data_IF_672708697650
#
_entry.id   IF_672708697650
#
_cell.length_a   1.000
_cell.length_b   1.000
_cell.length_c   1.000
_cell.angle_alpha   90.00
_cell.angle_beta   90.00
_cell.angle_gamma   90.00
#
_symmetry.space_group_name_H-M   'P 1'
#
loop_
_entity.id
_entity.type
_entity.pdbx_description
1 polymer ?
#
# COMPACT_ATOMS: atom_id res chain seq x y z
N UNK A 1 -28.71 31.37 -31.26
CA UNK A 1 -29.74 30.58 -30.44
C UNK A 1 -28.32 29.43 -30.10
N UNK A 2 -27.97 29.26 -29.31
CA UNK A 2 -26.72 27.90 -29.13
C UNK A 2 -27.50 26.42 -29.18
N UNK A 3 -27.01 25.95 -29.84
CA UNK A 3 -27.33 24.16 -29.31
C UNK A 3 -27.01 23.47 -29.01
N UNK A 4 -27.52 23.16 -27.84
CA UNK A 4 -26.91 22.38 -26.80
C UNK A 4 -27.21 21.13 -27.30
N UNK A 5 -26.24 20.26 -27.44
CA UNK A 5 -25.94 18.55 -27.82
C UNK A 5 -25.80 18.28 -26.68
N UNK A 6 -26.76 17.31 -26.47
CA UNK A 6 -27.84 16.55 -25.15
C UNK A 6 -26.45 15.51 -24.95
N UNK A 7 -26.01 15.21 -23.83
CA UNK A 7 -25.24 13.96 -23.53
C UNK A 7 -26.03 12.61 -24.14
N UNK A 8 -25.04 11.55 -25.36
CA UNK A 8 -25.09 10.28 -25.29
C UNK A 8 -25.91 9.60 -24.00
N UNK A 9 -27.22 8.76 -23.99
CA UNK A 9 -27.26 7.79 -22.85
C UNK A 9 -26.65 6.41 -23.11
N UNK A 10 -25.74 6.68 -22.29
CA UNK A 10 -25.34 5.00 -22.71
C UNK A 10 -25.40 4.05 -21.71
N UNK A 11 -25.93 3.14 -22.52
CA UNK A 11 -27.09 1.66 -22.55
C UNK A 11 -26.46 1.61 -20.87
N UNK A 12 -27.22 1.18 -19.98
CA UNK A 12 -26.80 0.50 -18.73
C UNK A 12 -26.02 -1.19 -18.72
N UNK A 13 -25.28 -0.82 -18.76
CA UNK A 13 -24.68 -2.26 -18.83
C UNK A 13 -25.32 -2.76 -17.33
N UNK A 14 -25.81 -3.90 -17.12
CA UNK A 14 -26.33 -4.53 -16.03
C UNK A 14 -25.16 -5.44 -15.83
N UNK A 15 -24.37 -4.45 -14.64
CA UNK A 15 -23.12 -5.11 -14.11
C UNK A 15 -24.03 -6.62 -12.86
N UNK A 16 -23.52 -7.78 -13.59
CA UNK A 16 -23.72 -9.07 -12.69
C UNK A 16 -22.49 -8.70 -12.08
N UNK A 17 -22.52 -8.24 -10.55
CA UNK A 17 -21.59 -8.60 -9.79
C UNK A 17 -21.00 -9.90 -9.08
N UNK A 18 -21.59 -10.60 -9.18
CA UNK A 18 -21.32 -12.20 -8.56
C UNK A 18 -20.76 -12.83 -9.69
N UNK A 19 -20.31 -12.96 -11.00
CA UNK A 19 -19.55 -13.90 -11.15
C UNK A 19 -17.98 -13.17 -12.24
N UNK A 20 -17.69 -12.07 -11.63
CA UNK A 20 -16.43 -11.55 -11.93
C UNK A 20 -16.05 -10.73 -10.47
N UNK A 21 -15.74 -11.42 -9.83
CA UNK A 21 -14.04 -11.20 -8.97
C UNK A 21 -13.93 -11.62 -8.26
N UNK A 22 -14.96 -13.09 -7.42
CA UNK A 22 -14.14 -13.47 -6.40
C UNK A 22 -12.98 -14.71 -5.90
N UNK A 23 -12.84 -15.23 -7.29
CA UNK A 23 -11.59 -16.46 -7.77
C UNK A 23 -10.58 -15.25 -7.80
N UNK A 24 -10.67 -14.14 -8.80
CA UNK A 24 -9.48 -13.19 -8.89
C UNK A 24 -9.03 -12.72 -8.05
N UNK A 25 -9.63 -12.08 -6.82
CA UNK A 25 -9.52 -11.76 -5.53
C UNK A 25 -8.85 -12.89 -4.28
N UNK A 26 -9.39 -13.73 -4.47
CA UNK A 26 -8.80 -14.95 -4.02
C UNK A 26 -7.46 -15.15 -4.84
N UNK A 27 -7.31 -15.40 -5.55
CA UNK A 27 -5.97 -15.67 -6.11
C UNK A 27 -4.89 -14.32 -5.64
N UNK A 28 -5.61 -13.44 -5.67
CA UNK A 28 -5.04 -12.09 -5.53
C UNK A 28 -4.19 -12.28 -4.16
N UNK A 29 -5.23 -12.33 -3.22
CA UNK A 29 -4.59 -12.86 -2.17
C UNK A 29 -3.86 -13.61 -1.91
N UNK A 30 -3.67 -14.91 -2.48
CA UNK A 30 -2.84 -15.95 -2.38
C UNK A 30 -1.39 -15.30 -2.74
N UNK A 31 -1.15 -14.37 -4.16
CA UNK A 31 -0.29 -13.86 -4.30
C UNK A 31 0.69 -12.62 -3.38
N UNK A 32 0.15 -11.71 -2.63
CA UNK A 32 -0.03 -11.37 -1.61
C UNK A 32 0.84 -11.70 -0.96
N UNK A 33 0.66 -13.41 -0.27
CA UNK A 33 1.92 -13.95 0.60
C UNK A 33 2.72 -15.16 -0.19
N UNK A 34 2.68 -15.18 -1.71
CA UNK A 34 3.88 -15.89 -1.81
C UNK A 34 4.84 -15.33 -2.75
N UNK A 35 4.44 -13.78 -3.50
CA UNK A 35 5.48 -13.50 -4.17
C UNK A 35 5.35 -11.89 -3.95
N UNK A 36 6.70 -11.62 -3.29
CA UNK A 36 7.28 -10.12 -2.50
C UNK A 36 7.06 -9.13 -3.21
N UNK A 37 7.12 -9.41 -4.95
CA UNK A 37 7.43 -8.48 -5.59
C UNK A 37 5.56 -7.85 -6.22
N UNK A 38 4.87 -8.77 -6.12
CA UNK A 38 3.25 -8.51 -6.17
C UNK A 38 3.35 -7.58 -5.37
N UNK A 39 3.66 -8.13 -3.85
CA UNK A 39 3.17 -7.39 -2.63
C UNK A 39 3.49 -6.27 -2.56
N UNK A 40 5.11 -5.79 -3.03
CA UNK A 40 5.68 -4.76 -3.12
C UNK A 40 4.95 -3.49 -4.26
N UNK A 41 4.34 -4.44 -5.60
CA UNK A 41 3.59 -3.24 -6.51
C UNK A 41 2.02 -2.84 -5.65
N UNK A 42 1.69 -3.69 -4.81
CA UNK A 42 0.00 -3.85 -4.08
C UNK A 42 0.87 -2.35 -3.15
N UNK A 43 1.81 -2.67 -1.98
CA UNK A 43 2.21 -1.02 -1.46
C UNK A 43 2.18 -0.04 -2.01
N UNK A 44 3.05 -0.13 -2.92
CA UNK A 44 3.00 0.71 -4.02
C UNK A 44 1.83 1.78 -4.29
N UNK A 45 1.04 1.41 -4.50
CA UNK A 45 -0.32 2.15 -4.37
C UNK A 45 -0.82 2.79 -3.66
N UNK A 46 -0.46 2.25 -2.15
CA UNK A 46 -1.60 2.64 -1.08
C UNK A 46 -0.60 4.59 -0.88
N UNK A 47 -1.21 5.81 -0.81
CA UNK A 47 -0.85 6.95 -0.94
C UNK A 47 -1.03 7.23 0.73
N UNK A 48 -0.17 8.23 1.37
CA UNK A 48 -0.33 8.57 2.77
C UNK A 48 -1.61 9.67 2.47
N UNK A 49 -2.23 10.02 3.83
CA UNK A 49 -3.48 10.61 3.97
C UNK A 49 -3.03 12.41 4.16
N UNK A 50 -2.10 12.80 4.41
CA UNK A 50 -1.30 13.96 4.23
C UNK A 50 -0.02 14.09 2.73
N UNK A 51 -0.38 15.33 2.15
CA UNK A 51 0.49 15.49 1.19
C UNK A 51 1.70 15.59 1.41
N UNK A 52 2.37 16.14 2.62
CA UNK A 52 3.59 16.47 3.01
C UNK A 52 4.37 15.12 3.08
N UNK A 53 3.35 13.99 3.75
CA UNK A 53 4.09 13.05 3.83
C UNK A 53 4.06 12.35 2.13
N UNK A 54 2.46 12.21 1.60
CA UNK A 54 3.05 11.70 0.32
C UNK A 54 4.34 11.91 -0.35
N UNK A 55 4.75 13.43 -0.32
CA UNK A 55 6.01 13.92 -0.96
C UNK A 55 7.11 13.00 -0.30
N UNK A 56 7.23 12.41 0.90
CA UNK A 56 8.05 12.06 1.72
C UNK A 56 8.38 10.20 1.09
N UNK A 57 7.22 9.29 1.01
CA UNK A 57 6.57 8.45 0.31
C UNK A 57 7.50 8.09 -1.07
N UNK A 58 6.84 9.48 -2.23
CA UNK A 58 7.26 9.20 -2.98
C UNK A 58 8.94 9.45 -3.61
N UNK A 59 9.75 10.19 -2.55
CA UNK A 59 11.25 10.72 -2.48
C UNK A 59 11.56 8.87 -2.17
N UNK A 60 11.07 8.20 -1.07
CA UNK A 60 11.48 7.02 -0.41
C UNK A 60 11.61 5.72 -1.51
N UNK A 61 10.22 5.30 -2.36
CA UNK A 61 9.80 4.73 -3.51
C UNK A 61 11.10 4.85 -4.16
N UNK A 62 11.26 6.03 -4.99
CA UNK A 62 11.86 6.41 -5.94
C UNK A 62 13.89 5.71 -5.58
N UNK A 63 14.09 5.95 -4.53
CA UNK A 63 15.24 5.62 -3.90
C UNK A 63 15.15 3.63 -3.63
N UNK A 64 14.10 3.47 -3.11
CA UNK A 64 13.81 2.01 -3.31
C UNK A 64 13.97 1.34 -4.62
N UNK A 65 13.43 1.83 -5.83
CA UNK A 65 13.58 1.43 -7.15
C UNK A 65 15.11 1.53 -7.90
N UNK A 66 15.71 2.30 -7.02
CA UNK A 66 17.18 2.30 -7.51
C UNK A 66 17.80 1.01 -6.43
N UNK A 67 17.17 0.87 -5.17
CA UNK A 67 17.98 -0.54 -5.02
C UNK A 67 18.72 0.45 -3.48
N UNK A 68 18.34 1.68 -3.30
CA UNK A 68 19.36 2.33 -2.52
C UNK A 68 18.21 2.37 -0.96
N UNK A 69 17.97 0.84 -0.25
CA UNK A 69 17.11 0.33 0.30
C UNK A 69 17.68 1.23 2.17
N UNK A 70 19.22 1.73 2.02
CA UNK A 70 19.45 2.70 3.12
C UNK A 70 18.79 4.10 2.75
N UNK A 71 18.79 4.39 1.71
CA UNK A 71 18.61 6.14 1.58
C UNK A 71 16.51 6.08 1.81
N UNK A 72 16.21 5.38 1.32
CA UNK A 72 14.73 4.19 1.40
C UNK A 72 14.44 4.44 2.49
N UNK A 73 15.18 3.74 4.00
CA UNK A 73 14.66 3.72 4.85
C UNK A 73 14.74 4.65 5.82
N UNK A 74 16.26 5.80 5.65
CA UNK A 74 15.80 7.27 6.14
C UNK A 74 14.87 8.06 6.08
N UNK A 75 14.60 7.64 4.50
CA UNK A 75 13.56 8.69 4.03
C UNK A 75 11.99 8.17 4.62
N UNK A 76 11.94 7.02 5.20
CA UNK A 76 10.53 6.54 5.87
C UNK A 76 10.45 7.27 7.31
N UNK A 77 11.79 6.29 7.52
CA UNK A 77 12.12 6.97 9.28
C UNK A 77 11.70 8.49 9.84
N UNK A 78 12.43 9.13 8.79
CA UNK A 78 12.31 10.55 8.60
C UNK A 78 10.50 11.37 8.46
N UNK A 79 9.80 10.37 8.08
CA UNK A 79 8.39 10.78 7.83
C UNK A 79 7.37 10.34 9.13
N UNK A 80 7.93 9.19 10.14
CA UNK A 80 7.31 8.47 10.91
C UNK A 80 7.89 9.40 12.31
N UNK A 81 8.63 10.58 11.96
CA UNK A 81 9.07 11.61 13.18
C UNK A 81 8.17 12.64 13.15
N UNK A 82 7.31 12.91 11.89
CA UNK A 82 6.47 14.17 11.58
C UNK A 82 5.18 13.54 11.65
N UNK A 83 4.50 12.22 11.03
CA UNK A 83 3.54 11.53 11.68
C UNK A 83 3.80 10.28 11.18
N UNK A 84 3.42 9.85 12.47
CA UNK A 84 3.62 8.42 13.69
C UNK A 84 1.80 7.64 13.21
N UNK A 85 0.82 8.30 12.35
CA UNK A 85 -0.14 8.18 12.58
C UNK A 85 -0.49 8.02 10.75
N UNK A 86 0.68 7.64 9.96
CA UNK A 86 0.12 6.86 8.61
C UNK A 86 0.65 5.57 8.52
N UNK A 87 0.15 4.81 8.36
CA UNK A 87 -0.05 3.73 8.14
C UNK A 87 0.98 3.30 6.54
N UNK A 88 0.77 4.11 5.77
CA UNK A 88 1.82 3.75 4.16
C UNK A 88 2.60 4.05 4.53
N UNK A 89 3.51 4.69 5.68
CA UNK A 89 5.27 4.61 6.38
C UNK A 89 5.17 3.55 6.84
N UNK A 90 4.11 2.80 7.90
CA UNK A 90 4.85 1.73 8.19
C UNK A 90 4.88 0.63 7.48
N UNK A 91 4.22 0.42 6.69
CA UNK A 91 3.85 -0.59 5.12
C UNK A 91 5.13 -1.00 4.66
N UNK A 92 5.36 0.32 4.26
CA UNK A 92 6.98 0.33 3.39
C UNK A 92 8.42 0.07 4.19
N UNK A 93 8.69 0.57 5.57
CA UNK A 93 8.74 0.02 6.50
C UNK A 93 9.19 -1.74 6.49
N UNK A 94 8.21 -1.94 6.67
CA UNK A 94 7.99 -3.45 7.13
C UNK A 94 8.23 -4.30 5.57
N UNK A 95 7.49 -4.06 4.73
CA UNK A 95 7.72 -4.40 3.64
C UNK A 95 10.07 -4.01 2.92
N UNK A 96 10.69 -2.92 3.02
CA UNK A 96 12.05 -2.82 3.02
C UNK A 96 13.05 -3.61 4.19
N UNK A 97 12.56 -4.05 5.44
CA UNK A 97 12.94 -4.54 6.77
C UNK A 97 12.82 -6.04 6.12
N UNK A 98 11.90 -6.74 5.50
CA UNK A 98 11.93 -7.66 5.04
C UNK A 98 12.74 -7.92 4.12
N UNK A 99 12.59 -7.02 3.26
CA UNK A 99 14.10 -7.22 1.94
C UNK A 99 15.15 -7.12 2.44
N UNK A 100 15.56 -6.82 3.92
CA UNK A 100 16.76 -6.23 4.08
C UNK A 100 17.12 -7.58 4.77
N UNK A 101 16.35 -8.61 5.41
CA UNK A 101 16.60 -9.90 6.01
C UNK A 101 16.20 -9.84 7.73
N UNK A 102 15.72 -8.32 7.85
CA UNK A 102 15.39 -7.64 9.20
C UNK A 102 14.28 -8.16 9.58
N UNK A 103 13.67 -9.59 9.54
CA UNK A 103 12.30 -10.35 9.81
C UNK A 103 11.80 -9.71 11.15
N UNK A 104 12.61 -9.27 12.46
CA UNK A 104 11.73 -8.80 13.42
C UNK A 104 11.36 -7.74 13.44
N UNK A 105 12.45 -6.57 12.51
CA UNK A 105 11.78 -5.13 12.64
C UNK A 105 10.65 -4.65 11.56
N UNK A 106 10.65 -5.78 10.53
CA UNK A 106 9.24 -5.59 9.63
C UNK A 106 8.11 -6.20 10.44
N UNK A 107 7.91 -7.30 11.38
CA UNK A 107 6.92 -7.53 11.98
C UNK A 107 6.23 -5.91 12.85
N UNK A 108 7.50 -5.61 13.84
CA UNK A 108 7.27 -4.66 14.83
C UNK A 108 6.81 -3.77 13.75
N UNK A 109 7.30 -3.16 12.89
CA UNK A 109 6.50 -1.90 12.30
C UNK A 109 5.58 -2.35 11.41
N UNK A 110 5.08 -3.42 11.06
CA UNK A 110 3.58 -3.89 11.10
C UNK A 110 2.73 -3.58 11.95
N UNK A 111 3.22 -4.27 12.85
CA UNK A 111 2.25 -4.15 14.44
C UNK A 111 1.97 -3.03 14.84
N UNK A 112 2.96 -1.88 14.63
CA UNK A 112 2.71 -0.66 14.63
C UNK A 112 1.58 -0.27 14.12
N UNK A 113 2.00 0.07 12.72
CA UNK A 113 0.65 0.16 11.76
C UNK A 113 0.06 0.05 11.94
N UNK A 114 -0.50 -1.45 12.32
CA UNK A 114 -2.15 -2.03 12.52
C UNK A 114 -2.81 -1.21 13.79
N UNK A 115 -1.90 -0.22 14.38
CA UNK A 115 -2.59 0.01 15.34
C UNK A 115 -2.78 2.06 14.92
N UNK A 116 -3.13 1.99 13.92
CA UNK A 116 -3.66 3.51 13.35
C UNK A 116 -4.81 2.76 12.95
N UNK A 117 -5.80 4.37 13.75
CA UNK A 117 -7.06 4.34 13.22
C UNK A 117 -7.46 4.91 11.83
N UNK A 118 -6.41 5.13 11.51
CA UNK A 118 -6.74 5.92 9.93
C UNK A 118 -6.30 5.22 8.65
N UNK A 119 -6.20 3.42 9.30
CA UNK A 119 -5.57 2.64 7.70
C UNK A 119 -6.72 2.22 7.47
N UNK A 120 -6.79 2.66 5.99
CA UNK A 120 -8.07 1.35 5.44
C UNK A 120 -8.06 -0.03 5.30
N UNK A 121 -9.17 -0.21 5.22
CA UNK A 121 -9.02 -1.85 5.11
C UNK A 121 -8.19 -2.86 4.36
N UNK A 122 -7.61 -1.90 3.49
CA UNK A 122 -6.25 -2.84 2.55
C UNK A 122 -4.73 -2.12 3.30
N UNK A 123 -4.71 -1.35 3.39
CA UNK A 123 -3.44 -1.09 4.64
C UNK A 123 -3.72 -2.39 5.44
N UNK A 124 -4.75 -2.42 6.52
CA UNK A 124 -4.81 -3.83 7.17
C UNK A 124 -4.60 -5.02 7.11
N UNK A 125 -5.12 -5.07 5.68
CA UNK A 125 -4.68 -6.07 5.19
C UNK A 125 -3.17 -6.41 4.21
N UNK A 126 -2.77 -5.58 4.12
CA UNK A 126 -1.20 -5.40 3.51
C UNK A 126 -0.45 -5.48 4.75
N UNK A 127 -0.66 -5.01 6.41
CA UNK A 127 0.06 -5.09 7.55
C UNK A 127 0.19 -5.97 8.02
N UNK A 128 -1.08 -7.02 8.28
CA UNK A 128 -1.51 -8.04 8.50
C UNK A 128 -0.32 -9.09 7.72
N UNK A 129 -0.11 -9.01 6.78
CA UNK A 129 1.06 -10.25 6.08
C UNK A 129 2.69 -10.31 6.58
N UNK A 130 2.48 -9.47 7.16
CA UNK A 130 4.03 -8.83 8.13
C UNK A 130 3.57 -9.49 9.62
N UNK A 131 2.81 -9.35 9.81
CA UNK A 131 2.43 -10.08 11.49
C UNK A 131 1.72 -11.13 11.54
N UNK A 132 1.70 -11.74 10.77
CA UNK A 132 0.95 -13.75 10.41
C UNK A 132 2.50 -14.56 10.49
N UNK A 133 3.80 -14.22 10.13
CA UNK A 133 4.75 -14.44 9.85
C UNK A 133 5.43 -14.99 10.92
N UNK A 134 5.07 -15.54 11.88
CA UNK A 134 6.12 -16.25 12.96
C UNK A 134 6.88 -17.40 12.58
#
# INVERSE_FOLDING_TARGET
MSLFLGCTSSPKKETNFYDLEVEKFSSSVKLLLTDLEFLKKEILKVNANKPSVQRILIEADDKWMKEDLKKASSALERGLRIAKDESALYLRLAHLRLEQGLIKESSAFAERGLLNKNASSWELLLLKIYSAQK
#
